data_IF_169523710828
#
_entry.id   IF_169523710828
#
_cell.length_a   1.000
_cell.length_b   1.000
_cell.length_c   1.000
_cell.angle_alpha   90.00
_cell.angle_beta   90.00
_cell.angle_gamma   90.00
#
_symmetry.space_group_name_H-M   'P 1'
#
loop_
_entity.id
_entity.type
_entity.pdbx_description
1 polymer ?
#
# COMPACT_ATOMS: atom_id res chain seq x y z
N UNK A 1 7.06 -1.49 20.56
CA UNK A 1 6.42 -2.62 21.14
C UNK A 1 5.39 -2.56 20.11
N UNK A 2 4.87 -3.51 19.48
CA UNK A 2 3.55 -3.86 18.46
C UNK A 2 2.47 -3.15 19.60
N UNK A 3 1.92 -2.27 18.78
CA UNK A 3 0.31 -1.78 19.24
C UNK A 3 -0.38 -3.05 19.62
N UNK A 4 -0.91 -3.88 20.49
CA UNK A 4 -2.04 -5.03 20.53
C UNK A 4 -3.00 -5.19 19.66
N UNK A 5 -3.60 -3.97 18.94
CA UNK A 5 -4.65 -3.95 17.72
C UNK A 5 -4.04 -3.61 16.06
N UNK A 6 -2.73 -3.80 15.99
CA UNK A 6 -1.91 -3.21 14.66
C UNK A 6 -2.47 -4.90 13.91
N UNK A 7 -3.46 -4.66 12.86
CA UNK A 7 -3.56 -6.07 12.33
C UNK A 7 -2.60 -6.53 11.46
N UNK A 8 -2.17 -7.59 12.14
CA UNK A 8 -0.75 -8.20 11.42
C UNK A 8 -1.13 -9.13 9.67
N UNK A 9 -0.50 -8.53 8.82
CA UNK A 9 -0.51 -10.15 7.49
C UNK A 9 0.29 -10.79 7.37
N UNK A 10 0.31 -12.03 7.03
CA UNK A 10 1.51 -12.73 6.71
C UNK A 10 1.81 -12.29 5.27
N UNK A 11 3.20 -12.95 4.70
CA UNK A 11 4.07 -12.73 3.76
C UNK A 11 2.61 -13.42 2.36
N UNK A 12 1.84 -14.28 2.23
CA UNK A 12 0.75 -14.86 1.53
C UNK A 12 -0.34 -13.60 1.56
N UNK A 13 -1.01 -13.45 2.47
CA UNK A 13 -2.12 -12.16 2.57
C UNK A 13 -1.64 -11.05 1.27
N UNK A 14 -0.17 -10.54 2.30
CA UNK A 14 0.30 -9.40 1.54
C UNK A 14 0.49 -9.56 -0.18
N UNK A 15 0.92 -10.82 -0.66
CA UNK A 15 1.05 -11.38 -1.79
C UNK A 15 -0.60 -11.25 -2.54
N UNK A 16 -1.37 -11.37 -2.25
CA UNK A 16 -2.87 -11.50 -2.84
C UNK A 16 -3.04 -10.00 -2.86
N UNK A 17 -2.92 -9.39 -1.86
CA UNK A 17 -3.42 -7.88 -1.75
C UNK A 17 -3.03 -7.04 -2.79
N UNK A 18 -1.21 -7.47 -3.09
CA UNK A 18 -0.27 -6.10 -3.98
C UNK A 18 -0.59 -7.27 -5.44
N UNK A 19 -0.71 -8.55 -5.73
CA UNK A 19 -1.48 -8.88 -6.96
C UNK A 19 0.41 -9.43 -7.09
N UNK A 20 0.95 -10.11 -6.58
CA UNK A 20 2.14 -10.09 -6.94
C UNK A 20 2.67 -11.54 -6.53
N UNK A 21 3.76 -12.26 -6.65
CA UNK A 21 4.38 -13.39 -6.26
C UNK A 21 5.03 -13.12 -4.72
N UNK A 22 4.78 -14.07 -3.84
CA UNK A 22 5.25 -14.01 -2.50
C UNK A 22 6.66 -13.74 -1.99
N UNK A 23 7.54 -14.43 -3.16
CA UNK A 23 8.97 -14.70 -2.87
C UNK A 23 9.35 -12.75 -3.05
N UNK A 24 8.58 -12.22 -3.79
CA UNK A 24 9.10 -10.51 -4.32
C UNK A 24 8.07 -9.55 -3.25
N UNK A 25 7.32 -10.12 -2.33
CA UNK A 25 7.08 -9.60 -0.93
C UNK A 25 7.58 -8.53 0.44
N UNK A 26 8.92 -9.22 0.21
CA UNK A 26 9.70 -8.52 1.16
C UNK A 26 10.90 -7.35 -0.05
N UNK A 27 10.73 -7.74 -0.77
CA UNK A 27 11.28 -6.60 -1.85
C UNK A 27 10.41 -5.46 -1.80
N UNK A 28 9.41 -5.71 -2.05
CA UNK A 28 8.29 -4.65 -2.18
C UNK A 28 7.87 -3.58 -1.38
N UNK A 29 8.10 -4.35 -0.10
CA UNK A 29 7.70 -4.06 1.15
C UNK A 29 9.35 -2.62 1.75
N UNK A 30 10.17 -3.32 1.41
CA UNK A 30 11.67 -2.60 2.07
C UNK A 30 11.55 -1.60 0.83
N UNK A 31 10.91 -1.28 -0.46
CA UNK A 31 11.10 -0.58 -1.62
C UNK A 31 10.23 0.23 -0.75
N UNK A 32 9.23 0.64 0.05
CA UNK A 32 8.49 1.33 0.60
C UNK A 32 8.21 1.82 1.99
N UNK A 33 9.48 1.41 2.65
CA UNK A 33 9.39 1.67 4.09
C UNK A 33 8.88 0.56 5.31
N UNK A 34 8.05 -0.36 4.44
CA UNK A 34 6.88 -1.25 5.38
C UNK A 34 7.74 -1.85 6.47
N UNK A 35 7.76 -1.67 7.60
CA UNK A 35 8.70 -2.37 8.59
C UNK A 35 8.24 -4.08 9.22
N UNK A 36 8.91 -4.96 8.92
CA UNK A 36 8.35 -6.38 9.20
C UNK A 36 8.68 -6.78 10.55
N UNK A 37 7.99 -7.87 11.38
CA UNK A 37 8.04 -8.35 12.62
C UNK A 37 8.38 -9.86 12.62
N UNK A 38 8.93 -10.18 13.41
CA UNK A 38 8.69 -11.82 13.76
C UNK A 38 7.84 -11.39 14.90
N UNK A 39 7.25 -13.24 14.34
CA UNK A 39 6.27 -13.42 15.21
C UNK A 39 6.69 -14.14 16.50
N UNK A 40 6.54 -13.16 17.46
CA UNK A 40 7.79 -14.25 18.76
C UNK A 40 6.70 -15.54 19.41
N UNK A 41 5.61 -15.78 18.65
CA UNK A 41 4.88 -17.18 19.08
C UNK A 41 4.48 -18.27 18.30
N UNK A 42 4.99 -17.87 17.18
CA UNK A 42 5.81 -18.93 15.96
C UNK A 42 6.94 -19.96 16.08
N UNK A 43 7.11 -20.93 16.13
CA UNK A 43 8.17 -21.53 16.32
C UNK A 43 9.22 -21.31 15.26
N UNK A 44 8.81 -21.47 13.95
CA UNK A 44 9.28 -21.02 12.89
C UNK A 44 9.64 -19.46 12.26
N UNK A 45 9.12 -18.48 13.44
CA UNK A 45 9.68 -17.41 13.39
C UNK A 45 9.05 -16.30 12.09
N UNK A 46 7.75 -17.05 11.77
CA UNK A 46 7.26 -16.31 10.39
C UNK A 46 7.66 -14.74 10.18
N UNK A 47 7.44 -14.12 9.33
CA UNK A 47 7.75 -12.61 8.81
C UNK A 47 6.20 -12.17 8.92
N UNK A 48 5.59 -11.43 9.50
CA UNK A 48 4.45 -10.53 9.60
C UNK A 48 4.68 -9.46 8.86
N UNK A 49 3.71 -8.55 8.22
CA UNK A 49 3.63 -7.43 7.87
C UNK A 49 2.29 -6.39 8.55
N UNK A 50 2.52 -5.11 9.09
CA UNK A 50 1.48 -4.46 9.13
C UNK A 50 0.28 -4.00 8.36
N UNK A 51 -0.66 -4.11 8.23
CA UNK A 51 -1.76 -4.55 7.08
C UNK A 51 -1.92 -2.37 6.92
N UNK A 52 -2.11 -1.72 7.52
CA UNK A 52 -2.84 -0.19 7.72
C UNK A 52 -1.16 0.41 6.35
N UNK A 53 -0.03 0.35 6.77
CA UNK A 53 0.90 0.87 5.74
C UNK A 53 0.75 -0.10 4.16
N UNK A 54 0.54 -1.40 4.35
CA UNK A 54 0.39 -1.37 2.92
C UNK A 54 -0.70 -1.25 2.45
N UNK A 55 -2.20 -1.18 3.33
CA UNK A 55 -3.58 -0.62 2.71
C UNK A 55 -3.24 1.18 2.23
N UNK A 56 -2.95 1.73 2.98
CA UNK A 56 -2.27 3.03 2.57
C UNK A 56 -1.71 3.54 1.11
N UNK A 57 -0.25 2.41 0.94
CA UNK A 57 0.67 2.13 -0.24
C UNK A 57 -0.71 1.75 -1.16
N UNK A 58 -1.11 0.86 -1.09
CA UNK A 58 -2.49 0.62 -2.39
C UNK A 58 -3.13 1.64 -2.78
N UNK A 59 -3.92 2.79 -1.65
CA UNK A 59 -4.74 3.74 -1.70
C UNK A 59 -3.73 4.60 -2.27
N UNK A 60 -2.78 4.48 -2.52
CA UNK A 60 -2.18 5.91 -3.36
C UNK A 60 -1.74 5.18 -4.73
N UNK A 61 -1.01 4.00 -4.90
CA UNK A 61 -0.73 3.56 -6.06
C UNK A 61 -2.03 3.09 -7.03
N UNK A 62 -2.95 3.01 -6.48
CA UNK A 62 -4.46 2.63 -7.06
C UNK A 62 -5.41 4.04 -7.74
N UNK A 63 -5.13 4.58 -6.89
CA UNK A 63 -5.94 6.69 -7.29
C UNK A 63 -5.49 6.55 -8.91
N UNK A 64 -6.84 6.46 -9.76
CA UNK A 64 -6.53 6.94 -11.10
C UNK A 64 -5.86 7.81 -11.46
N UNK A 65 -5.07 7.91 -12.18
CA UNK A 65 -4.15 9.23 -12.63
C UNK A 65 -5.28 9.84 -13.48
N UNK A 66 -5.46 11.59 -13.24
CA UNK A 66 -6.94 12.23 -13.28
C UNK A 66 -6.28 11.95 -15.10
N UNK A 67 -7.14 11.04 -16.08
CA UNK A 67 -7.84 11.31 -17.34
C UNK A 67 -7.38 12.61 -18.18
N UNK A 68 -6.86 12.88 -18.72
CA UNK A 68 -5.89 13.78 -19.67
C UNK A 68 -7.15 14.75 -19.71
N UNK A 69 -8.60 14.52 -19.96
CA UNK A 69 -9.48 15.07 -19.97
C UNK A 69 -10.34 16.22 -18.73
N UNK A 70 -10.18 15.41 -17.89
CA UNK A 70 -10.73 16.06 -16.23
C UNK A 70 -9.65 16.97 -16.28
N UNK A 71 -8.11 17.05 -16.76
CA UNK A 71 -7.45 18.37 -16.80
C UNK A 71 -7.57 19.31 -18.01
N UNK A 72 -7.95 18.75 -19.03
CA UNK A 72 -8.44 19.77 -19.58
C UNK A 72 -9.52 20.53 -19.18
N UNK A 73 -11.02 19.88 -18.70
CA UNK A 73 -11.97 20.32 -18.71
C UNK A 73 -11.64 21.29 -17.42
N UNK A 74 -11.21 20.90 -16.18
CA UNK A 74 -10.82 21.91 -15.10
C UNK A 74 -10.09 23.18 -15.36
N UNK A 75 -9.04 22.83 -16.65
CA UNK A 75 -7.99 23.76 -17.09
C UNK A 75 -9.22 24.71 -17.80
N UNK A 76 -10.20 24.98 -18.63
CA UNK A 76 -11.02 25.55 -19.33
C UNK A 76 -12.26 25.88 -18.49
N UNK A 77 -13.11 25.59 -17.55
CA UNK A 77 -13.80 25.77 -16.67
C UNK A 77 -12.90 26.94 -15.49
N UNK A 78 -11.78 26.94 -15.20
CA UNK A 78 -11.04 27.80 -14.72
C UNK A 78 -10.73 28.98 -15.04
N UNK A 79 -10.05 29.17 -16.47
CA UNK A 79 -10.01 30.18 -17.47
C UNK A 79 -11.50 30.99 -17.65
N UNK A 80 -12.58 30.26 -17.78
CA UNK A 80 -13.70 30.40 -18.43
C UNK A 80 -14.30 31.91 -16.83
N UNK A 81 -14.11 31.61 -15.50
CA UNK A 81 -14.60 32.46 -14.45
C UNK A 81 -13.50 33.17 -13.79
N UNK A 82 -12.12 33.12 -15.21
CA UNK A 82 -11.62 34.34 -14.44
C UNK A 82 -11.29 35.39 -15.91
N UNK A 83 -11.94 34.97 -16.80
CA UNK A 83 -12.46 36.20 -18.23
C UNK A 83 -13.71 36.95 -18.04
#
# INVERSE_FOLDING_TARGET
MIDPDTELLTRGQVATLIGRDRRRVPDWCAARGIPRYRDPNDPHRRWLYPAAPIRAVLAVERRPRPVPEVIRLHRFIRRALIA
#
